data_IF_563868668860
#
_entry.id   IF_563868668860
#
_cell.length_a   1.000
_cell.length_b   1.000
_cell.length_c   1.000
_cell.angle_alpha   90.00
_cell.angle_beta   90.00
_cell.angle_gamma   90.00
#
_symmetry.space_group_name_H-M   'P 1'
#
loop_
_entity.id
_entity.type
_entity.pdbx_description
1 polymer ?
#
# COMPACT_ATOMS: atom_id res chain seq x y z
N UNK A 1 10.99 -0.45 11.64
CA UNK A 1 11.31 -0.55 13.07
C UNK A 1 10.71 0.69 13.64
N UNK A 2 10.58 0.74 15.33
CA UNK A 2 10.88 1.80 15.83
C UNK A 2 11.70 2.74 15.75
N UNK A 3 13.27 2.13 15.87
CA UNK A 3 14.22 3.08 15.68
C UNK A 3 14.32 4.12 14.35
N UNK A 4 13.99 3.53 13.55
CA UNK A 4 14.32 4.29 12.29
C UNK A 4 13.01 5.46 11.92
N UNK A 5 11.74 4.73 12.18
CA UNK A 5 10.47 5.88 12.55
C UNK A 5 10.29 6.79 13.30
N UNK A 6 10.70 7.01 14.51
CA UNK A 6 11.48 7.79 15.44
C UNK A 6 12.51 9.14 14.54
N UNK A 7 13.89 8.43 13.96
CA UNK A 7 14.37 9.44 13.16
C UNK A 7 13.34 10.02 11.98
N UNK A 8 12.57 9.39 11.28
CA UNK A 8 12.06 9.91 10.40
C UNK A 8 10.87 10.95 10.87
N UNK A 9 10.31 10.79 11.88
CA UNK A 9 9.49 11.58 12.79
C UNK A 9 10.23 13.07 13.44
N UNK A 10 11.58 13.09 13.76
CA UNK A 10 12.03 13.91 14.40
C UNK A 10 12.21 14.93 12.78
N UNK A 11 12.80 13.91 11.37
CA UNK A 11 13.10 14.91 10.60
C UNK A 11 12.08 16.09 10.37
N UNK A 12 10.70 15.18 10.12
CA UNK A 12 9.46 15.70 9.80
C UNK A 12 9.19 17.02 10.80
N UNK A 13 9.64 16.72 12.01
CA UNK A 13 9.20 17.86 12.98
C UNK A 13 10.07 19.06 12.83
N UNK A 14 11.21 18.78 12.46
CA UNK A 14 12.35 19.71 11.93
C UNK A 14 12.02 20.60 11.18
N UNK A 15 11.47 19.69 10.42
CA UNK A 15 10.55 20.52 8.28
C UNK A 15 9.56 21.37 8.90
N UNK A 16 8.61 20.91 9.52
CA UNK A 16 7.42 21.02 9.80
C UNK A 16 6.98 22.18 11.11
N UNK A 17 7.84 22.42 11.49
CA UNK A 17 8.10 23.07 12.77
C UNK A 17 6.91 24.48 12.90
N UNK A 18 6.98 25.39 12.08
CA UNK A 18 6.58 26.40 11.88
C UNK A 18 4.54 26.30 11.20
N UNK A 19 4.12 24.83 10.79
CA UNK A 19 3.20 24.56 10.77
C UNK A 19 2.36 24.16 11.84
N UNK A 20 3.45 23.48 12.78
CA UNK A 20 3.25 22.68 14.08
C UNK A 20 2.79 23.91 14.83
N UNK A 21 3.72 24.60 15.44
CA UNK A 21 3.48 26.07 15.74
C UNK A 21 2.47 26.57 15.79
N UNK A 22 2.40 26.75 14.41
CA UNK A 22 0.38 27.79 14.25
C UNK A 22 -0.56 26.37 14.22
N UNK A 23 -0.16 25.90 14.53
CA UNK A 23 -1.56 24.58 15.12
C UNK A 23 -2.04 23.76 13.26
N UNK A 24 -1.44 23.81 12.39
CA UNK A 24 -1.88 23.28 11.49
C UNK A 24 -1.75 21.70 10.93
N UNK A 25 -0.59 21.28 11.52
CA UNK A 25 0.10 19.75 11.98
C UNK A 25 -0.33 19.76 13.34
N UNK A 26 -0.84 18.71 13.87
CA UNK A 26 -0.50 17.78 14.93
C UNK A 26 0.10 16.14 14.21
N UNK A 27 0.92 15.42 15.21
CA UNK A 27 1.53 14.59 14.70
C UNK A 27 1.00 13.57 16.38
N UNK A 28 0.25 12.22 15.70
CA UNK A 28 -0.40 11.71 16.69
C UNK A 28 0.52 10.34 16.45
N UNK A 29 1.36 9.85 17.74
CA UNK A 29 2.35 8.72 17.48
C UNK A 29 1.28 7.69 18.16
N UNK A 30 0.55 6.58 16.86
CA UNK A 30 -0.06 5.20 17.62
C UNK A 30 0.68 4.27 17.27
N UNK A 31 0.85 3.63 18.26
CA UNK A 31 1.72 2.13 18.67
C UNK A 31 0.65 1.00 18.60
N UNK A 32 1.11 -0.45 18.40
CA UNK A 32 0.54 -1.38 18.69
C UNK A 32 0.46 -2.01 17.21
N UNK A 33 1.49 -1.88 16.45
CA UNK A 33 1.61 -2.39 15.11
C UNK A 33 2.55 -3.71 15.18
N UNK A 34 3.03 -4.18 16.11
CA UNK A 34 3.97 -4.74 16.84
C UNK A 34 3.86 -6.45 16.15
N UNK A 35 4.86 -7.29 16.03
CA UNK A 35 4.29 -8.63 15.54
C UNK A 35 4.01 -9.27 17.31
N UNK A 36 4.35 -8.97 17.80
CA UNK A 36 4.27 -9.13 19.69
C UNK A 36 2.38 -9.28 19.81
N UNK A 37 1.64 -8.01 19.51
CA UNK A 37 0.54 -7.56 19.78
C UNK A 37 0.11 -8.18 18.76
N UNK A 38 0.20 -7.90 17.65
CA UNK A 38 -0.72 -8.70 16.27
C UNK A 38 -0.45 -10.44 16.63
N UNK A 39 0.12 -10.70 16.76
CA UNK A 39 0.41 -12.39 17.20
C UNK A 39 -0.37 -12.31 18.06
N UNK A 40 -0.36 -11.78 19.75
CA UNK A 40 -1.38 -12.24 20.42
C UNK A 40 -2.57 -12.06 20.59
N UNK A 41 -3.38 -10.84 19.60
CA UNK A 41 -4.32 -11.13 19.10
C UNK A 41 -5.31 -11.59 17.98
N UNK A 42 -4.18 -12.16 17.14
CA UNK A 42 -4.19 -13.06 16.08
C UNK A 42 -5.29 -11.91 15.10
N UNK A 43 -5.16 -10.66 15.08
CA UNK A 43 -4.99 -9.78 14.47
C UNK A 43 -3.97 -8.84 13.20
N UNK A 44 -4.45 -8.97 12.31
CA UNK A 44 -3.41 -8.54 11.02
C UNK A 44 -3.26 -6.64 11.21
N UNK A 45 -4.32 -6.09 12.41
CA UNK A 45 -4.52 -4.72 12.90
C UNK A 45 -5.17 -4.70 13.71
N UNK A 46 -4.49 -4.65 15.42
CA UNK A 46 -5.73 -4.18 16.57
C UNK A 46 -7.12 -3.31 16.20
N UNK A 47 -7.92 -3.42 16.82
CA UNK A 47 -9.12 -2.78 16.76
C UNK A 47 -9.02 -1.51 16.54
N UNK A 48 -9.05 -0.97 17.94
CA UNK A 48 -8.33 0.11 18.47
C UNK A 48 -7.36 1.18 17.26
N UNK A 49 -5.99 0.15 17.16
CA UNK A 49 -5.44 0.94 16.18
C UNK A 49 -6.20 1.21 14.50
N UNK A 50 -6.56 0.44 14.45
CA UNK A 50 -6.74 0.62 13.36
C UNK A 50 -8.36 2.18 13.17
N UNK A 51 -9.09 1.85 14.47
CA UNK A 51 -9.89 3.14 14.87
C UNK A 51 -9.14 4.16 15.66
N UNK A 52 -7.75 4.48 15.38
CA UNK A 52 -7.42 5.38 15.80
C UNK A 52 -6.64 6.06 14.19
N UNK A 53 -6.13 5.14 13.51
CA UNK A 53 -5.54 5.22 11.86
C UNK A 53 -7.08 6.07 11.35
N UNK A 54 -7.75 5.31 11.56
CA UNK A 54 -9.10 6.02 10.23
C UNK A 54 -9.18 7.86 10.50
N UNK A 55 -8.89 8.12 11.62
CA UNK A 55 -9.19 9.25 12.18
C UNK A 55 -7.58 10.52 11.70
N UNK A 56 -6.54 9.80 11.10
CA UNK A 56 -5.59 10.51 10.39
C UNK A 56 -5.83 10.69 8.95
N UNK A 57 -5.36 11.75 8.93
CA UNK A 57 -5.74 12.87 7.34
C UNK A 57 -4.61 11.78 6.63
N UNK A 58 -3.93 11.84 7.51
CA UNK A 58 -2.06 11.27 6.67
C UNK A 58 -1.64 10.27 7.80
N UNK A 59 -0.45 9.12 7.55
CA UNK A 59 -0.53 7.98 8.26
C UNK A 59 1.50 7.68 7.75
N UNK A 60 2.31 8.18 8.60
CA UNK A 60 3.70 7.67 8.24
C UNK A 60 3.73 6.34 8.88
N UNK A 61 4.06 5.25 8.05
CA UNK A 61 4.03 4.13 8.92
C UNK A 61 5.20 3.26 8.55
N UNK A 62 6.23 3.29 9.65
CA UNK A 62 7.04 2.21 9.43
C UNK A 62 7.30 0.90 9.03
N UNK A 63 8.44 -0.03 9.07
CA UNK A 63 8.23 -1.24 8.30
C UNK A 63 7.70 -2.00 9.56
N UNK A 64 7.00 -3.30 9.26
CA UNK A 64 6.22 -4.02 10.30
C UNK A 64 6.56 -5.39 9.94
N UNK A 65 6.85 -6.29 10.86
CA UNK A 65 6.99 -7.91 10.66
C UNK A 65 5.56 -8.94 10.00
N UNK A 66 5.81 -9.85 8.90
CA UNK A 66 5.15 -10.28 8.59
C UNK A 66 6.02 -11.92 9.03
N UNK A 67 4.83 -12.80 9.69
CA UNK A 67 5.49 -13.93 9.61
C UNK A 67 5.52 -14.40 8.62
N UNK A 68 7.11 -15.15 8.21
CA UNK A 68 6.99 -16.69 7.03
C UNK A 68 6.84 -17.95 7.91
N UNK A 69 7.00 -18.87 6.85
CA UNK A 69 6.62 -20.15 6.97
C UNK A 69 7.50 -20.74 8.12
N UNK A 70 7.62 -21.05 9.10
CA UNK A 70 8.73 -21.95 10.03
C UNK A 70 8.84 -21.09 11.00
N UNK A 71 8.56 -19.65 10.94
CA UNK A 71 9.20 -18.47 12.05
C UNK A 71 7.96 -18.70 13.17
N UNK A 72 8.30 -18.66 15.17
CA UNK A 72 8.24 -18.99 16.15
C UNK A 72 6.63 -18.16 16.00
N UNK A 73 6.30 -17.02 15.42
CA UNK A 73 5.34 -16.34 15.42
C UNK A 73 4.21 -16.91 14.51
N UNK A 74 2.94 -17.27 14.92
CA UNK A 74 1.72 -17.48 14.38
C UNK A 74 1.52 -16.94 12.90
N UNK A 75 1.08 -17.11 11.69
CA UNK A 75 0.56 -16.92 10.68
C UNK A 75 -0.59 -15.91 10.53
N UNK A 76 0.09 -14.62 10.62
CA UNK A 76 -0.98 -13.52 11.04
C UNK A 76 -0.71 -12.91 9.14
N UNK A 77 -1.77 -12.19 9.13
CA UNK A 77 -1.89 -11.63 7.78
C UNK A 77 -1.14 -10.42 7.94
N UNK A 78 -0.63 -9.55 6.80
CA UNK A 78 0.56 -8.85 6.49
C UNK A 78 -0.27 -7.37 7.12
N UNK A 79 -0.06 -6.59 8.06
CA UNK A 79 -0.56 -5.54 8.17
C UNK A 79 -0.53 -3.98 7.26
N UNK A 80 0.87 -4.67 6.35
CA UNK A 80 0.40 -3.70 5.01
C UNK A 80 -0.69 -4.07 4.38
N UNK A 81 -0.97 -5.19 3.93
CA UNK A 81 -1.69 -5.59 3.17
C UNK A 81 -3.34 -5.08 3.94
N UNK A 82 -3.76 -5.68 5.19
CA UNK A 82 -4.86 -5.36 5.79
C UNK A 82 -4.85 -3.64 6.03
N UNK A 83 -4.16 -2.76 6.20
CA UNK A 83 -4.05 -1.79 6.38
C UNK A 83 -4.56 -0.82 4.76
N UNK A 84 -4.07 -1.56 3.69
CA UNK A 84 -4.24 -1.35 2.00
C UNK A 84 -5.80 -1.30 2.10
N UNK A 85 -6.55 -2.48 2.21
CA UNK A 85 -7.90 -2.85 2.27
C UNK A 85 -8.81 -1.61 3.53
N UNK A 86 -8.23 -1.92 4.52
CA UNK A 86 -8.96 -1.39 5.39
C UNK A 86 -9.56 0.30 5.32
N UNK A 87 -8.25 0.77 4.32
CA UNK A 87 -8.14 2.26 4.62
C UNK A 87 -8.97 3.03 2.94
N UNK A 88 -9.24 1.69 2.19
CA UNK A 88 -9.10 1.79 0.73
C UNK A 88 -7.98 2.54 0.32
N UNK A 89 -6.67 1.96 0.50
CA UNK A 89 -5.37 2.73 0.04
C UNK A 89 -5.38 2.73 -1.49
N UNK A 90 -6.44 2.45 -2.47
CA UNK A 90 -6.09 2.02 -3.45
C UNK A 90 -5.26 2.13 -4.97
N UNK A 91 -4.11 3.53 -4.85
CA UNK A 91 -3.45 3.90 -5.59
C UNK A 91 -1.82 4.26 -4.72
N UNK A 92 -1.11 2.68 -5.61
CA UNK A 92 0.19 3.08 -4.88
C UNK A 92 0.95 4.13 -6.06
N UNK A 93 1.12 5.19 -5.73
CA UNK A 93 1.86 6.46 -6.40
C UNK A 93 3.51 6.57 -6.00
N UNK A 94 3.66 6.08 -7.12
CA UNK A 94 5.70 6.20 -7.07
C UNK A 94 6.37 7.29 -8.03
N UNK A 95 6.66 8.31 -7.94
CA UNK A 95 7.05 9.60 -8.46
C UNK A 95 8.68 8.84 -8.49
N UNK A 96 9.44 9.11 -9.74
CA UNK A 96 10.55 8.51 -9.67
C UNK A 96 10.96 10.03 -10.63
N UNK A 97 12.48 10.60 -10.33
CA UNK A 97 12.96 11.69 -11.31
C UNK A 97 14.50 11.79 -11.19
N UNK A 98 14.81 11.33 -11.86
CA UNK A 98 16.25 11.10 -12.44
C UNK A 98 16.72 12.08 -13.30
N UNK A 99 17.06 13.58 -12.81
CA UNK A 99 16.88 14.63 -13.82
C UNK A 99 18.63 14.31 -15.18
N UNK A 100 19.56 14.06 -14.83
CA UNK A 100 20.85 13.19 -15.37
C UNK A 100 20.47 12.40 -17.26
N UNK A 101 19.23 11.45 -16.48
CA UNK A 101 18.67 10.89 -17.67
C UNK A 101 17.64 11.69 -17.85
N UNK A 102 16.63 12.40 -17.95
CA UNK A 102 15.68 13.05 -18.38
C UNK A 102 14.44 12.26 -17.71
N UNK A 103 14.82 11.83 -17.14
CA UNK A 103 13.41 10.63 -16.39
C UNK A 103 12.68 10.93 -15.28
N UNK A 104 11.62 11.78 -15.72
CA UNK A 104 10.07 12.43 -14.39
C UNK A 104 9.14 11.42 -14.78
N UNK A 105 9.14 10.44 -14.03
CA UNK A 105 8.07 9.52 -14.24
C UNK A 105 7.15 9.02 -13.02
N UNK A 106 5.89 8.61 -12.58
CA UNK A 106 5.11 8.89 -11.92
C UNK A 106 4.13 7.15 -12.27
N UNK A 107 4.71 6.29 -10.85
CA UNK A 107 3.53 5.03 -11.40
C UNK A 107 2.27 5.43 -10.94
N UNK A 108 1.44 5.02 -11.10
CA UNK A 108 0.00 4.57 -10.51
C UNK A 108 -0.05 3.11 -10.57
N UNK A 109 -0.12 2.67 -9.52
CA UNK A 109 -0.08 1.22 -9.19
C UNK A 109 -1.59 0.88 -8.86
N UNK A 110 -2.40 0.14 -8.88
CA UNK A 110 -3.80 -0.41 -8.09
C UNK A 110 -3.11 -1.45 -7.22
N UNK A 111 -3.65 -0.99 -5.53
CA UNK A 111 -3.01 -1.49 -4.41
C UNK A 111 -3.36 -2.57 -3.58
N UNK A 112 -5.09 -2.85 -3.95
CA UNK A 112 -6.11 -3.08 -3.44
C UNK A 112 -6.64 -4.66 -4.03
N UNK A 113 -6.07 -4.94 -5.71
CA UNK A 113 -6.56 -6.03 -6.13
C UNK A 113 -5.81 -6.66 -6.62
N UNK A 114 -5.66 -7.27 -7.59
CA UNK A 114 -4.71 -8.60 -8.14
C UNK A 114 -4.16 -9.58 -7.39
N UNK A 115 -2.99 -10.07 -7.45
CA UNK A 115 -3.01 -11.28 -6.15
C UNK A 115 -2.68 -11.20 -4.83
N UNK A 116 -3.29 -10.29 -4.38
CA UNK A 116 -2.99 -9.40 -3.11
C UNK A 116 -4.60 -9.56 -2.82
N UNK A 117 -5.74 -9.68 -3.53
CA UNK A 117 -6.81 -9.20 -2.97
C UNK A 117 -7.46 -10.54 -2.42
N UNK A 118 -6.82 -12.38 -3.03
CA UNK A 118 -7.43 -13.32 -2.87
C UNK A 118 -6.81 -13.88 -1.82
N UNK A 119 -5.10 -13.15 -1.48
CA UNK A 119 -4.34 -13.78 -0.38
C UNK A 119 -3.96 -14.85 -0.59
N UNK A 120 -4.46 -15.89 0.78
CA UNK A 120 -4.27 -16.84 1.27
C UNK A 120 -5.16 -17.93 0.55
N UNK A 121 -6.09 -17.84 -0.68
CA UNK A 121 -7.28 -18.45 -1.14
C UNK A 121 -6.26 -19.39 -2.67
N UNK A 122 -5.11 -19.51 -2.26
CA UNK A 122 -4.21 -20.77 -3.20
C UNK A 122 -4.97 -21.53 -3.34
N UNK A 123 -4.38 -22.38 -4.62
CA UNK A 123 -4.29 -24.01 -4.54
C UNK A 123 -3.24 -24.82 -4.46
N UNK A 124 -2.86 -25.69 -3.38
CA UNK A 124 -1.73 -26.68 -3.81
C UNK A 124 -2.56 -27.88 -4.53
N UNK A 125 -2.26 -27.86 -5.96
CA UNK A 125 -2.60 -29.39 -6.99
C UNK A 125 -2.38 -30.40 -6.27
N UNK A 126 -0.31 -30.27 -6.34
CA UNK A 126 0.39 -30.76 -5.85
C UNK A 126 1.35 -30.28 -5.03
N UNK A 127 2.08 -31.43 -4.68
CA UNK A 127 3.37 -31.04 -4.10
C UNK A 127 4.40 -29.87 -4.63
N UNK A 128 4.44 -30.08 -5.99
CA UNK A 128 5.20 -29.23 -6.92
C UNK A 128 4.20 -28.21 -7.78
N UNK A 129 2.98 -28.02 -7.69
CA UNK A 129 2.46 -26.96 -7.99
C UNK A 129 1.22 -26.04 -7.60
N UNK A 130 1.28 -25.07 -7.72
CA UNK A 130 0.26 -24.37 -6.68
C UNK A 130 -0.49 -23.27 -7.48
N UNK A 131 -1.32 -22.70 -7.45
CA UNK A 131 -2.04 -21.90 -8.53
C UNK A 131 -2.57 -20.58 -7.44
N UNK A 132 -2.53 -19.57 -7.65
CA UNK A 132 -2.97 -18.37 -7.09
C UNK A 132 -3.82 -17.69 -8.14
N UNK A 133 -4.95 -16.87 -7.28
CA UNK A 133 -5.64 -15.96 -7.66
C UNK A 133 -5.61 -14.78 -8.01
N UNK A 134 -5.75 -14.26 -9.45
CA UNK A 134 -5.62 -12.87 -9.77
C UNK A 134 -7.13 -12.15 -10.06
N UNK A 135 -7.21 -11.05 -8.78
CA UNK A 135 -8.29 -10.46 -8.84
C UNK A 135 -8.34 -9.18 -9.95
N UNK A 136 -9.15 -8.82 -11.09
CA UNK A 136 -9.40 -7.60 -11.38
C UNK A 136 -11.04 -6.99 -11.53
N UNK A 137 -11.00 -5.92 -10.83
CA UNK A 137 -12.33 -5.97 -11.14
C UNK A 137 -12.83 -4.53 -12.21
N UNK A 138 -13.49 -4.18 -13.09
CA UNK A 138 -14.11 -2.95 -13.55
C UNK A 138 -13.91 -1.40 -12.87
N UNK A 139 -14.69 -1.39 -11.58
CA UNK A 139 -14.22 -0.29 -10.49
C UNK A 139 -12.90 -0.23 -10.40
N UNK A 140 -12.12 -0.92 -10.09
CA UNK A 140 -10.60 -1.10 -9.66
C UNK A 140 -9.65 -0.57 -10.70
N UNK A 141 -9.95 -0.88 -12.05
CA UNK A 141 -9.80 -0.47 -13.17
C UNK A 141 -10.06 0.95 -13.51
N UNK A 142 -11.03 1.28 -13.63
CA UNK A 142 -11.53 2.46 -13.48
C UNK A 142 -11.16 3.85 -12.61
N UNK A 143 -10.76 3.48 -11.76
CA UNK A 143 -10.54 4.38 -10.46
C UNK A 143 -9.02 4.62 -10.65
N UNK A 144 -8.22 3.54 -10.50
CA UNK A 144 -6.61 4.06 -11.35
C UNK A 144 -6.29 4.07 -12.04
N UNK A 145 -7.38 4.12 -13.17
CA UNK A 145 -6.81 4.74 -14.88
C UNK A 145 -6.98 5.95 -14.54
N UNK A 146 -8.37 6.46 -14.00
CA UNK A 146 -9.11 8.10 -13.76
C UNK A 146 -8.57 8.63 -12.43
N UNK A 147 -7.49 8.41 -11.88
CA UNK A 147 -6.33 8.85 -10.84
C UNK A 147 -4.84 9.20 -11.52
N UNK A 148 -4.63 8.38 -12.62
CA UNK A 148 -3.36 8.71 -13.36
C UNK A 148 -3.40 9.62 -14.69
N UNK A 149 -4.50 9.53 -15.50
CA UNK A 149 -5.45 10.77 -15.96
C UNK A 149 -5.10 12.17 -15.47
N UNK A 150 -5.80 12.16 -14.30
CA UNK A 150 -6.19 13.09 -13.63
C UNK A 150 -4.87 14.10 -13.10
N UNK A 151 -3.68 12.73 -12.58
CA UNK A 151 -2.53 13.89 -12.15
C UNK A 151 -1.50 14.03 -13.52
N UNK A 152 -1.72 12.75 -14.35
CA UNK A 152 -1.08 13.53 -15.84
C UNK A 152 -1.61 15.35 -16.04
N UNK A 153 -3.09 15.61 -16.25
CA UNK A 153 -3.48 16.11 -16.46
C UNK A 153 -3.16 17.87 -15.74
N UNK A 154 -3.34 17.56 -14.26
CA UNK A 154 -3.10 18.25 -13.20
C UNK A 154 -1.57 19.05 -13.38
N UNK A 155 -0.48 17.96 -13.63
CA UNK A 155 1.06 18.15 -13.93
C UNK A 155 1.85 18.34 -15.00
N UNK A 156 0.85 18.68 -15.68
CA UNK A 156 1.31 19.09 -17.63
C UNK A 156 2.06 18.04 -17.70
N UNK A 157 1.76 16.16 -17.69
CA UNK A 157 2.47 15.22 -18.38
C UNK A 157 1.51 15.42 -19.54
N UNK A 158 2.43 14.95 -20.69
CA UNK A 158 1.72 14.57 -22.37
C UNK A 158 1.22 13.46 -22.22
N UNK A 159 2.05 12.31 -21.78
CA UNK A 159 1.17 10.96 -22.02
C UNK A 159 0.96 9.86 -20.52
N UNK A 160 0.41 9.01 -20.83
CA UNK A 160 -0.24 7.91 -19.66
C UNK A 160 0.40 6.95 -20.78
N UNK A 161 1.21 5.55 -20.23
CA UNK A 161 1.10 4.68 -20.33
C UNK A 161 0.91 3.65 -19.64
N UNK A 162 -0.52 2.93 -20.28
CA UNK A 162 -0.84 1.66 -19.68
C UNK A 162 0.18 0.40 -20.09
N UNK A 163 0.15 -0.58 -18.73
CA UNK A 163 1.20 -1.66 -18.79
C UNK A 163 0.65 -2.93 -18.35
N UNK A 164 0.46 -3.47 -19.66
CA UNK A 164 -0.60 -5.02 -19.06
C UNK A 164 0.06 -5.59 -20.24
N UNK A 165 -0.47 -6.90 -19.68
CA UNK A 165 -0.36 -8.39 -20.51
C UNK A 165 -1.79 -8.90 -21.06
N UNK A 166 -2.45 -8.22 -21.59
CA UNK A 166 -3.78 -8.61 -22.16
C UNK A 166 -3.72 -8.62 -23.69
N UNK A 167 -2.82 -9.09 -24.19
CA UNK A 167 -2.82 -9.77 -25.26
C UNK A 167 -2.63 -11.41 -24.98
N UNK A 168 -2.39 -11.83 -23.95
CA UNK A 168 -1.98 -13.18 -23.06
C UNK A 168 -3.28 -12.95 -22.43
N UNK A 169 -3.50 -12.52 -21.49
CA UNK A 169 -4.17 -12.69 -19.96
C UNK A 169 -5.70 -12.04 -20.41
N UNK A 170 -6.27 -12.52 -21.18
CA UNK A 170 -7.40 -11.45 -21.49
C UNK A 170 -8.42 -11.19 -20.73
N UNK A 171 -8.93 -12.30 -19.72
CA UNK A 171 -9.84 -12.02 -18.81
C UNK A 171 -9.87 -10.93 -17.47
N UNK A 172 -8.56 -11.17 -16.75
CA UNK A 172 -8.15 -10.16 -16.01
C UNK A 172 -7.56 -8.78 -16.48
N UNK A 173 -6.34 -8.68 -17.13
CA UNK A 173 -5.84 -8.05 -17.48
C UNK A 173 -6.66 -6.87 -19.19
N UNK A 174 -7.34 -7.58 -20.10
CA UNK A 174 -8.13 -7.36 -20.57
C UNK A 174 -9.25 -6.11 -19.99
N UNK A 175 -9.53 -6.51 -19.05
CA UNK A 175 -10.62 -5.48 -17.92
C UNK A 175 -9.70 -4.55 -18.24
N UNK A 176 -8.58 -4.03 -17.75
CA UNK A 176 -7.66 -3.13 -17.60
C UNK A 176 -7.75 -2.27 -18.93
N UNK A 177 -7.66 -2.69 -19.98
CA UNK A 177 -8.20 -2.11 -21.42
C UNK A 177 -9.34 -1.82 -21.85
#
# INVERSE_FOLDING_TARGET
>A
GPAITAQAQRVLEYLLKDDIEKGKIEFKVIDGLTIERRAAEMAAIPADVLKELKQCDVILKGPTTTPRKGDEWPNVESANVAMRKELDLFANVRPIRIPELGVDWTFYRENTEGGYAAGKEGVNVTDDLGIDFTVVTSPGCDRIIRAAFEFAKANGKKRVTAVTKANIIKTTDGKFL
#
